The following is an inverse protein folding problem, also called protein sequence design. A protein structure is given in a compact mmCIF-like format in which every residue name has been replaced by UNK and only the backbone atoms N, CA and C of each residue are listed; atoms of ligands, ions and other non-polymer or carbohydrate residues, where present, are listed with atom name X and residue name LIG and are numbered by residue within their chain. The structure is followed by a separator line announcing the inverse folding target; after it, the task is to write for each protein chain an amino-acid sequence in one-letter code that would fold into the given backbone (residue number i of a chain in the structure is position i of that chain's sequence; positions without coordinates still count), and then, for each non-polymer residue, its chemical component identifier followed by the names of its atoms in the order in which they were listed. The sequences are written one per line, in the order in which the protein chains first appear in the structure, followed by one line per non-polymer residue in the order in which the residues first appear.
data_IF_199510946017
#
_entry.id   IF_199510946017
#
_cell.length_a   1.000
_cell.length_b   1.000
_cell.length_c   1.000
_cell.angle_alpha   90.00
_cell.angle_beta   90.00
_cell.angle_gamma   90.00
#
_symmetry.space_group_name_H-M   'P 1'
#
loop_
_entity.id
_entity.type
_entity.pdbx_description
1 polymer ?
#
# COMPACT_ATOMS: atom_id res chain seq x y z
N UNK A 1 41.39 0.10 -20.65
CA UNK A 1 40.84 0.92 -19.53
C UNK A 1 39.98 -0.14 -19.00
N UNK A 2 39.55 -0.07 -17.79
CA UNK A 2 38.96 -1.18 -16.82
C UNK A 2 37.81 -0.18 -16.41
N UNK A 3 36.28 -0.38 -16.80
CA UNK A 3 35.51 0.45 -16.44
C UNK A 3 35.09 -0.11 -15.07
N UNK A 4 35.33 1.16 -14.20
CA UNK A 4 35.46 1.39 -13.14
C UNK A 4 33.52 1.52 -12.69
N UNK A 5 33.24 -0.38 -12.15
CA UNK A 5 32.25 -0.51 -12.26
C UNK A 5 31.58 0.48 -10.44
N UNK A 6 30.49 1.02 -11.20
CA UNK A 6 29.64 2.02 -9.72
C UNK A 6 29.53 0.68 -9.04
N UNK A 7 29.78 1.34 -7.59
CA UNK A 7 29.51 0.63 -6.19
C UNK A 7 28.26 0.27 -6.54
N UNK A 8 26.66 0.77 -7.20
CA UNK A 8 25.57 0.18 -7.17
C UNK A 8 25.81 -1.45 -8.18
N UNK A 9 26.62 -1.76 -9.26
CA UNK A 9 26.37 -2.16 -10.47
C UNK A 9 27.41 -3.18 -9.27
N UNK A 10 28.25 -3.22 -8.40
CA UNK A 10 28.97 -4.45 -7.38
C UNK A 10 28.21 -4.53 -6.62
N UNK A 11 27.09 -3.98 -5.96
CA UNK A 11 26.16 -4.46 -4.77
C UNK A 11 25.15 -5.34 -5.65
N UNK A 12 24.70 -5.21 -6.91
CA UNK A 12 24.30 -6.23 -7.67
C UNK A 12 24.49 -7.73 -8.04
N UNK A 13 25.96 -7.33 -8.24
CA UNK A 13 27.01 -8.93 -7.90
C UNK A 13 27.10 -9.81 -7.21
N UNK A 14 27.38 -8.73 -5.63
CA UNK A 14 28.12 -9.53 -4.69
C UNK A 14 27.03 -9.64 -3.84
N UNK A 15 27.11 -11.14 -2.96
CA UNK A 15 26.12 -11.74 -2.22
C UNK A 15 25.71 -10.53 -0.93
N UNK A 16 24.62 -10.69 -0.30
CA UNK A 16 23.98 -9.55 0.58
C UNK A 16 24.46 -10.55 2.22
N UNK A 17 25.35 -9.22 2.22
CA UNK A 17 25.88 -8.97 3.80
C UNK A 17 25.09 -8.47 5.20
N UNK A 18 25.03 -9.24 6.22
CA UNK A 18 24.06 -8.94 7.12
C UNK A 18 23.71 -7.02 7.51
N UNK A 19 24.22 -5.90 6.83
CA UNK A 19 24.49 -4.55 7.02
C UNK A 19 22.75 -4.67 6.02
N UNK A 20 22.95 -4.88 4.91
CA UNK A 20 21.99 -4.60 4.12
C UNK A 20 20.73 -5.83 4.09
N UNK A 21 20.71 -7.24 4.62
CA UNK A 21 19.65 -7.48 5.13
C UNK A 21 18.90 -6.79 6.39
N UNK A 22 19.63 -6.39 6.97
CA UNK A 22 19.44 -5.19 8.58
C UNK A 22 18.32 -4.02 7.68
N UNK A 23 18.51 -3.48 6.56
CA UNK A 23 18.25 -2.63 5.98
C UNK A 23 16.76 -3.24 5.42
N UNK A 24 16.48 -4.37 4.80
CA UNK A 24 14.95 -5.05 4.32
C UNK A 24 14.56 -4.90 5.43
N UNK A 25 15.12 -5.54 6.33
CA UNK A 25 14.26 -5.80 8.03
C UNK A 25 13.72 -4.17 8.48
N UNK A 26 14.43 -3.27 8.52
CA UNK A 26 13.85 -1.71 9.04
C UNK A 26 12.82 -1.48 7.62
N UNK A 27 12.80 -1.97 6.62
CA UNK A 27 11.69 -1.56 5.29
C UNK A 27 10.54 -2.23 5.90
N UNK A 28 10.70 -3.44 6.27
CA UNK A 28 9.74 -4.31 6.54
C UNK A 28 8.84 -3.77 7.95
N UNK A 29 9.83 -3.24 8.82
CA UNK A 29 9.00 -3.35 10.06
C UNK A 29 8.47 -1.49 9.70
N UNK A 30 9.07 -1.03 9.10
CA UNK A 30 8.26 0.55 8.37
C UNK A 30 7.11 -0.20 7.83
N UNK A 31 7.04 -0.84 6.53
CA UNK A 31 5.52 -1.18 6.02
C UNK A 31 4.58 -2.18 7.03
N UNK A 32 5.34 -2.83 7.91
CA UNK A 32 4.57 -2.98 9.25
C UNK A 32 3.64 -2.49 9.88
N UNK A 33 4.47 -1.48 10.65
CA UNK A 33 3.78 -0.41 11.08
C UNK A 33 2.55 0.62 10.19
N UNK A 34 2.82 0.26 9.39
CA UNK A 34 1.68 1.27 8.05
C UNK A 34 0.62 0.24 7.72
N UNK A 35 0.82 -1.31 7.71
CA UNK A 35 -0.15 -2.02 7.80
C UNK A 35 -0.94 -2.31 9.23
N UNK A 36 -0.55 -1.92 10.40
CA UNK A 36 -1.31 -1.62 11.54
C UNK A 36 -2.02 -0.18 11.78
N UNK A 37 -1.35 1.02 10.81
CA UNK A 37 -2.04 2.21 11.49
C UNK A 37 -2.81 2.27 10.23
N UNK A 38 -3.29 1.77 8.86
CA UNK A 38 -3.74 1.79 8.20
C UNK A 38 -5.20 0.75 8.69
N UNK A 39 -5.22 0.12 9.34
CA UNK A 39 -6.29 -0.78 9.68
C UNK A 39 -6.61 -0.60 11.13
N UNK A 40 -5.57 -0.03 11.92
CA UNK A 40 -6.19 0.58 13.54
C UNK A 40 -7.63 1.66 13.45
N UNK A 41 -7.67 2.66 12.66
CA UNK A 41 -9.09 2.67 12.67
C UNK A 41 -10.55 2.01 12.36
N UNK A 42 -10.17 1.13 11.12
CA UNK A 42 -11.46 0.17 10.67
C UNK A 42 -11.25 -0.94 12.15
N UNK A 43 -10.53 -1.20 13.00
CA UNK A 43 -10.78 -2.26 13.94
C UNK A 43 -11.45 -1.45 15.21
N UNK A 44 -11.29 -0.11 15.48
CA UNK A 44 -11.96 0.82 16.41
C UNK A 44 -12.67 1.11 15.74
N UNK A 45 -13.49 1.29 14.82
CA UNK A 45 -14.70 1.68 13.76
C UNK A 45 -16.28 2.10 15.03
N UNK A 46 -15.87 0.97 15.31
CA UNK A 46 -17.68 0.77 16.36
C UNK A 46 -17.52 1.47 17.42
N UNK A 47 -16.26 1.02 18.20
CA UNK A 47 -16.05 2.05 19.26
C UNK A 47 -15.78 3.45 19.32
N UNK A 48 -15.22 4.02 18.26
CA UNK A 48 -15.20 5.48 17.63
C UNK A 48 -16.54 5.97 17.35
N UNK A 49 -17.43 5.13 16.65
CA UNK A 49 -18.73 5.40 16.17
C UNK A 49 -19.62 5.33 17.13
N UNK A 50 -19.55 4.59 18.66
CA UNK A 50 -20.54 5.18 19.62
C UNK A 50 -20.10 5.93 20.64
N UNK A 51 -18.93 6.16 20.91
CA UNK A 51 -18.37 6.92 21.83
C UNK A 51 -18.82 8.39 20.88
N UNK A 52 -18.51 8.88 19.73
CA UNK A 52 -19.13 10.15 19.00
C UNK A 52 -20.58 10.56 18.41
N UNK A 53 -20.84 9.54 18.65
CA UNK A 53 -22.71 9.27 17.97
C UNK A 53 -22.42 9.23 16.45
N UNK A 54 -21.71 9.00 15.83
CA UNK A 54 -21.11 9.17 14.42
C UNK A 54 -22.25 8.77 13.54
N UNK A 55 -22.54 9.26 12.37
CA UNK A 55 -23.53 8.81 11.30
C UNK A 55 -22.28 8.24 10.67
N UNK A 56 -23.55 7.48 9.49
CA UNK A 56 -22.33 6.39 8.52
C UNK A 56 -21.19 7.22 7.82
N UNK A 57 -21.97 8.62 7.18
CA UNK A 57 -21.47 9.19 6.29
C UNK A 57 -20.18 9.48 7.35
N UNK A 58 -20.12 10.40 8.24
CA UNK A 58 -19.25 10.65 9.40
C UNK A 58 -18.55 9.66 9.34
N UNK A 59 -18.53 8.28 9.90
CA UNK A 59 -17.82 7.64 9.86
C UNK A 59 -16.61 7.21 8.61
N UNK A 60 -17.36 7.27 7.32
CA UNK A 60 -16.73 7.06 6.11
C UNK A 60 -15.85 8.11 5.77
N UNK A 61 -16.05 9.29 6.57
CA UNK A 61 -15.20 10.38 6.52
C UNK A 61 -13.77 10.16 6.96
N UNK A 62 -14.17 9.99 8.34
CA UNK A 62 -13.18 9.34 9.09
C UNK A 62 -11.93 8.46 8.25
N UNK A 63 -12.60 6.95 7.86
CA UNK A 63 -11.97 6.17 7.29
C UNK A 63 -11.30 6.76 5.75
N UNK A 64 -11.98 7.45 5.09
CA UNK A 64 -11.14 8.15 4.00
C UNK A 64 -9.91 8.68 4.36
N UNK A 65 -9.77 9.50 5.60
CA UNK A 65 -9.01 10.56 5.88
C UNK A 65 -7.70 10.26 5.89
N UNK A 66 -7.39 9.21 6.11
CA UNK A 66 -6.13 8.39 6.08
C UNK A 66 -5.79 8.19 4.55
N UNK A 67 -6.40 7.38 4.10
CA UNK A 67 -6.42 6.96 2.19
C UNK A 67 -6.06 8.65 1.58
N UNK A 68 -6.81 9.97 2.05
CA UNK A 68 -6.68 11.14 1.31
C UNK A 68 -5.36 11.42 1.92
N UNK A 69 -4.66 11.55 3.19
CA UNK A 69 -3.09 11.58 3.58
C UNK A 69 -2.54 10.91 2.71
N UNK A 70 -2.55 9.17 2.76
CA UNK A 70 -1.63 8.59 2.28
C UNK A 70 -1.45 8.99 0.61
N UNK A 71 -2.57 9.83 -0.22
CA UNK A 71 -2.54 9.50 -1.52
C UNK A 71 -1.88 10.89 -1.90
N UNK A 72 -2.20 12.08 -0.99
CA UNK A 72 -1.30 13.23 -0.39
C UNK A 72 0.14 13.10 -0.75
N UNK A 73 0.25 12.30 0.52
CA UNK A 73 2.13 11.90 0.89
C UNK A 73 2.86 11.35 -0.07
N UNK A 74 1.90 10.31 -1.04
CA UNK A 74 2.91 9.45 -2.32
C UNK A 74 2.54 10.78 -3.12
N UNK A 75 1.77 11.57 -3.32
CA UNK A 75 2.22 12.64 -4.46
C UNK A 75 3.39 14.11 -4.82
N UNK A 76 3.45 14.07 -3.20
CA UNK A 76 3.75 15.65 -2.77
C UNK A 76 5.84 15.14 -1.64
N UNK A 77 5.45 14.11 -0.98
CA UNK A 77 6.91 13.65 -0.81
C UNK A 77 7.62 12.95 -1.78
N UNK A 78 6.82 11.79 -2.43
CA UNK A 78 8.12 11.38 -3.35
C UNK A 78 9.18 12.43 -4.06
N UNK A 79 8.39 13.63 -4.87
CA UNK A 79 9.39 14.52 -5.11
C UNK A 79 10.34 14.87 -4.52
N UNK A 80 9.87 15.26 -3.45
CA UNK A 80 10.60 15.98 -1.95
C UNK A 80 11.94 14.65 -1.89
N UNK A 81 11.73 13.58 -1.91
CA UNK A 81 12.86 12.29 -2.48
C UNK A 81 14.08 12.60 -2.96
N UNK A 82 13.25 13.14 -4.40
CA UNK A 82 14.57 13.41 -5.17
C UNK A 82 15.55 14.54 -5.14
N UNK A 83 14.79 15.70 -3.93
CA UNK A 83 15.59 17.10 -3.42
C UNK A 83 16.39 16.73 -2.14
N UNK A 84 15.91 16.61 -1.10
CA UNK A 84 16.17 16.27 -0.10
C UNK A 84 17.10 15.02 0.34
N UNK A 85 17.00 13.58 -0.57
CA UNK A 85 17.37 12.34 -0.26
C UNK A 85 16.23 11.32 0.38
N UNK A 86 16.31 9.81 0.28
CA UNK A 86 15.51 9.07 0.61
C UNK A 86 15.78 9.07 2.04
N UNK A 87 16.40 9.13 2.95
CA UNK A 87 16.85 9.06 4.28
C UNK A 87 15.68 10.15 5.25
N UNK A 88 16.44 11.68 4.43
CA UNK A 88 15.55 12.45 5.60
C UNK A 88 13.93 12.42 5.09
N UNK A 89 13.93 11.84 3.95
CA UNK A 89 12.53 11.91 3.67
C UNK A 89 11.68 10.73 4.53
N UNK A 90 12.47 9.65 4.29
CA UNK A 90 11.62 8.50 5.81
C UNK A 90 11.60 8.72 6.77
N UNK A 91 12.68 9.64 7.62
CA UNK A 91 12.76 10.07 9.07
C UNK A 91 11.42 11.21 8.80
N UNK A 92 11.34 11.92 8.28
CA UNK A 92 9.82 12.94 8.27
C UNK A 92 8.33 12.48 7.91
N UNK A 93 8.90 10.86 6.98
CA UNK A 93 7.22 10.45 7.28
C UNK A 93 7.25 9.75 8.02
N UNK A 94 8.12 9.17 8.66
CA UNK A 94 7.99 8.06 10.05
C UNK A 94 7.28 8.83 11.07
N UNK A 95 7.82 10.54 11.32
CA UNK A 95 7.98 11.02 12.03
C UNK A 95 6.31 11.84 12.23
N UNK A 96 5.96 11.94 11.13
CA UNK A 96 4.32 12.39 10.82
C UNK A 96 3.84 11.30 11.28
N UNK A 97 4.27 9.97 10.63
CA UNK A 97 3.08 8.80 10.67
C UNK A 97 2.73 8.49 12.56
N UNK A 98 4.17 8.83 13.45
CA UNK A 98 4.53 8.78 15.02
C UNK A 98 3.35 9.57 15.20
N UNK A 99 3.39 11.40 15.06
CA UNK A 99 2.71 12.45 15.44
C UNK A 99 1.27 11.68 15.17
N UNK A 100 1.01 12.02 14.08
CA UNK A 100 -0.82 11.78 13.76
C UNK A 100 -1.00 10.38 14.83
N UNK A 101 -0.67 9.31 14.63
CA UNK A 101 -0.62 8.57 15.88
C UNK A 101 -0.98 9.26 16.75
N UNK A 102 -0.35 9.98 17.95
CA UNK A 102 -0.09 10.19 19.27
C UNK A 102 -1.36 11.21 19.06
N UNK A 103 -1.42 12.21 18.13
CA UNK A 103 -2.42 13.08 18.25
C UNK A 103 -3.87 12.59 18.19
N UNK A 104 -3.98 11.19 17.27
CA UNK A 104 -5.33 10.79 17.31
C UNK A 104 -5.47 9.69 18.83
N UNK A 105 -4.80 9.48 19.75
CA UNK A 105 -5.36 9.10 20.96
C UNK A 105 -5.54 9.96 21.79
N UNK A 106 -5.27 11.11 21.84
CA UNK A 106 -5.65 12.72 22.76
C UNK A 106 -6.95 13.19 22.17
N UNK A 107 -7.78 13.09 21.74
CA UNK A 107 -8.71 13.76 20.61
C UNK A 107 -9.82 13.97 21.48
N UNK A 108 -10.59 14.61 21.57
CA UNK A 108 -11.97 15.18 22.42
C UNK A 108 -13.19 15.25 21.16
N UNK A 109 -12.59 15.42 19.67
CA UNK A 109 -13.76 15.68 19.11
C UNK A 109 -13.28 14.84 17.31
N UNK A 110 -14.55 14.54 17.16
CA UNK A 110 -13.64 13.31 16.13
C UNK A 110 -13.42 14.12 14.66
N UNK A 111 -13.81 15.38 14.49
CA UNK A 111 -13.04 16.59 13.56
C UNK A 111 -11.34 16.33 13.16
N UNK A 112 -11.58 16.65 14.45
CA UNK A 112 -9.63 16.31 15.37
C UNK A 112 -9.16 15.50 14.79
N UNK A 113 -9.68 13.99 15.19
CA UNK A 113 -9.82 12.83 14.51
C UNK A 113 -9.30 12.66 13.04
N UNK A 114 -9.87 12.98 12.48
CA UNK A 114 -9.89 13.10 10.52
C UNK A 114 -8.67 13.84 10.23
N UNK A 115 -8.27 15.12 11.19
CA UNK A 115 -6.99 16.03 10.46
C UNK A 115 -5.98 14.98 10.91
N UNK A 116 -6.03 14.12 12.68
CA UNK A 116 -4.29 13.40 12.89
C UNK A 116 -4.73 12.51 11.81
N UNK A 117 -5.82 11.86 11.24
CA UNK A 117 -5.32 10.69 10.31
C UNK A 117 -4.87 11.26 9.06
N UNK A 118 -5.17 12.13 7.97
CA UNK A 118 -4.63 12.58 7.06
C UNK A 118 -3.23 12.94 7.45
N UNK A 119 -2.54 13.77 8.56
CA UNK A 119 -0.96 13.56 8.70
C UNK A 119 -0.83 12.16 9.06
N UNK A 120 -1.45 11.43 9.77
CA UNK A 120 -0.77 10.18 9.61
C UNK A 120 -0.70 9.43 7.91
N UNK A 121 -1.66 9.83 7.45
CA UNK A 121 -1.76 8.90 5.94
C UNK A 121 -0.69 10.05 5.12
N UNK A 122 -0.35 11.27 5.13
CA UNK A 122 0.65 11.85 4.59
C UNK A 122 2.01 10.99 4.79
N UNK A 123 2.28 10.76 6.24
CA UNK A 123 3.38 9.84 6.63
C UNK A 123 3.39 8.38 6.13
N UNK A 124 2.53 7.75 5.61
CA UNK A 124 2.25 6.27 5.40
C UNK A 124 2.71 6.56 3.33
N UNK A 125 1.69 7.56 3.13
CA UNK A 125 2.21 7.71 2.06
C UNK A 125 3.95 8.37 1.54
N UNK A 126 4.63 8.62 2.19
CA UNK A 126 5.76 9.02 1.82
C UNK A 126 6.87 7.68 2.54
N UNK A 127 6.33 7.12 3.11
CA UNK A 127 6.82 5.61 3.66
C UNK A 127 6.80 4.90 2.53
N UNK A 128 5.35 4.24 1.65
CA UNK A 128 5.90 3.49 1.09
C UNK A 128 6.31 3.73 -0.69
N UNK A 129 6.74 4.94 -0.45
CA UNK A 129 7.69 5.19 -2.00
C UNK A 129 8.98 5.06 -1.45
N UNK A 130 9.55 5.43 -0.36
CA UNK A 130 10.98 5.66 -0.09
C UNK A 130 11.73 4.26 0.30
N UNK A 131 10.75 3.30 1.22
CA UNK A 131 11.27 1.65 1.50
C UNK A 131 11.48 1.14 0.08
N UNK A 132 10.61 1.23 -0.69
CA UNK A 132 10.49 0.59 -2.34
C UNK A 132 11.54 0.55 -2.77
N UNK A 133 12.12 2.11 -3.04
CA UNK A 133 13.36 2.34 -3.62
C UNK A 133 14.61 2.22 -2.77
N UNK A 134 14.77 1.86 -1.39
CA UNK A 134 15.66 1.93 -0.51
C UNK A 134 16.18 0.34 -0.67
N UNK A 135 14.85 -0.54 -0.43
CA UNK A 135 15.00 -2.03 -0.37
C UNK A 135 15.71 -2.52 -1.86
N UNK A 136 15.09 -1.89 -2.65
CA UNK A 136 15.53 -2.11 -4.08
C UNK A 136 17.05 -2.29 -3.96
N UNK A 137 17.51 -0.70 -4.18
CA UNK A 137 18.70 0.15 -4.12
C UNK A 137 19.77 -1.07 -3.09
N UNK A 138 19.47 -1.33 -2.27
CA UNK A 138 20.37 -1.92 -0.76
C UNK A 138 20.42 -3.34 -1.33
N UNK A 139 19.91 -4.42 -2.34
CA UNK A 139 19.90 -5.60 -2.70
C UNK A 139 19.96 -6.08 -3.54
N UNK A 140 21.15 -7.08 -3.64
CA UNK A 140 21.64 -7.94 -4.89
C UNK A 140 20.63 -8.75 -5.87
N UNK A 141 20.84 -8.37 -7.33
CA UNK A 141 20.10 -8.53 -8.23
C UNK A 141 19.77 -10.14 -8.21
N UNK A 142 20.25 -10.95 -7.40
CA UNK A 142 19.73 -12.61 -7.00
C UNK A 142 18.85 -12.43 -5.77
N UNK A 143 18.55 -11.52 -4.98
CA UNK A 143 17.83 -11.51 -4.15
C UNK A 143 16.89 -10.39 -3.63
N UNK A 144 17.09 -9.73 -4.88
CA UNK A 144 16.17 -8.29 -4.96
C UNK A 144 14.70 -8.93 -5.14
N UNK A 145 14.16 -9.72 -5.61
CA UNK A 145 12.77 -9.99 -5.50
C UNK A 145 11.95 -10.60 -4.25
N UNK A 146 12.91 -11.27 -3.39
CA UNK A 146 12.85 -11.93 -2.16
C UNK A 146 12.55 -10.75 -0.96
N UNK A 147 14.13 -9.61 -1.20
CA UNK A 147 13.57 -8.50 -0.44
C UNK A 147 12.63 -8.22 -0.62
N UNK A 148 11.93 -7.55 -1.88
CA UNK A 148 11.03 -6.82 -2.20
C UNK A 148 9.38 -7.92 -1.69
N UNK A 149 9.70 -8.75 -1.19
CA UNK A 149 8.98 -9.56 -0.64
C UNK A 149 8.64 -9.68 0.38
N UNK A 150 9.84 -9.17 1.33
CA UNK A 150 9.96 -9.86 2.51
C UNK A 150 9.42 -8.40 3.26
N UNK A 151 9.68 -6.96 2.39
CA UNK A 151 8.76 -6.06 2.71
C UNK A 151 7.68 -6.18 2.17
N UNK A 152 7.18 -6.20 1.35
CA UNK A 152 5.53 -6.49 1.27
C UNK A 152 5.17 -7.13 2.21
N UNK A 153 5.63 -8.27 2.76
CA UNK A 153 5.18 -9.34 3.89
C UNK A 153 4.35 -8.07 4.78
N UNK A 154 5.64 -7.39 5.31
CA UNK A 154 5.28 -6.52 6.47
C UNK A 154 3.56 -5.91 6.46
N UNK A 155 3.26 -5.28 5.37
CA UNK A 155 1.95 -4.73 5.59
C UNK A 155 1.02 -5.72 6.15
N UNK A 156 0.89 -6.86 5.84
CA UNK A 156 0.11 -7.85 6.00
C UNK A 156 0.03 -8.31 7.71
N UNK A 157 1.29 -8.91 7.70
CA UNK A 157 1.64 -8.98 9.08
C UNK A 157 0.85 -7.99 10.44
N UNK A 158 1.44 -6.30 10.03
CA UNK A 158 1.06 -5.60 10.74
C UNK A 158 -0.25 -5.53 10.52
N UNK A 159 -0.91 -5.70 9.68
CA UNK A 159 -2.23 -5.35 9.54
C UNK A 159 -3.06 -6.70 10.52
N UNK A 160 -2.27 -7.91 10.62
CA UNK A 160 -2.91 -8.61 11.83
C UNK A 160 -2.31 -8.56 13.25
N UNK A 161 -1.13 -8.04 13.41
CA UNK A 161 -0.49 -7.49 15.11
C UNK A 161 -1.45 -6.24 15.15
N UNK A 162 -1.92 -5.57 14.37
CA UNK A 162 -2.65 -4.25 14.27
C UNK A 162 -4.45 -4.91 14.65
N UNK A 163 -4.71 -5.62 14.35
CA UNK A 163 -5.94 -6.33 14.56
C UNK A 163 -5.82 -7.28 16.24
N UNK A 164 -5.14 -8.11 16.37
CA UNK A 164 -4.21 -8.34 17.83
C UNK A 164 -4.64 -7.68 19.16
N UNK A 165 -3.61 -6.08 18.24
CA UNK A 165 -3.62 -5.18 19.89
C UNK A 165 -4.68 -4.26 19.72
N UNK A 166 -5.62 -4.38 18.77
CA UNK A 166 -6.67 -3.34 18.92
C UNK A 166 -7.96 -4.60 19.87
N UNK A 167 -7.77 -5.99 19.79
CA UNK A 167 -8.56 -6.88 20.31
C UNK A 167 -8.08 -6.55 21.96
N UNK A 168 -7.04 -6.69 22.18
CA UNK A 168 -6.17 -6.71 23.47
C UNK A 168 -6.64 -4.84 24.08
N UNK A 169 -6.04 -4.35 23.75
CA UNK A 169 -6.31 -3.21 24.05
C UNK A 169 -7.76 -2.28 24.38
N UNK A 170 -8.15 -2.53 23.36
CA UNK A 170 -9.64 -2.12 23.20
C UNK A 170 -10.65 -2.43 24.83
N UNK A 171 -10.91 -3.82 25.07
CA UNK A 171 -11.36 -4.22 25.98
C UNK A 171 -11.32 -3.48 27.42
N UNK A 172 -9.94 -3.07 27.34
CA UNK A 172 -9.37 -2.35 29.24
C UNK A 172 -9.31 -1.40 29.16
N UNK A 173 -8.64 -0.94 27.61
CA UNK A 173 -7.91 0.69 27.94
C UNK A 173 -8.85 1.76 26.78
N UNK A 174 -10.13 1.33 25.91
CA UNK A 174 -10.84 1.73 25.20
C UNK A 174 -9.52 1.99 23.74
N UNK A 175 -10.35 2.46 22.92
CA UNK A 175 -9.74 2.42 21.61
C UNK A 175 -8.68 3.49 21.45
N UNK A 176 -8.47 4.50 22.10
CA UNK A 176 -7.42 5.48 22.24
C UNK A 176 -6.41 4.59 22.34
N UNK A 177 -6.00 3.78 23.19
CA UNK A 177 -4.87 2.68 23.54
C UNK A 177 -4.25 2.01 22.30
N UNK A 178 -5.12 1.86 21.44
CA UNK A 178 -4.52 1.33 20.03
C UNK A 178 -3.76 2.25 18.76
N UNK A 179 -3.70 3.61 19.25
CA UNK A 179 -3.05 4.50 18.68
C UNK A 179 -2.54 4.95 19.26
N UNK A 180 -2.15 4.98 20.50
CA UNK A 180 -0.97 5.28 21.62
C UNK A 180 -0.11 4.19 21.75
N UNK A 181 -0.35 2.85 21.13
CA UNK A 181 0.48 1.19 21.35
C UNK A 181 1.19 2.31 19.86
N UNK A 182 0.45 2.44 18.52
CA UNK A 182 1.06 2.45 17.05
C UNK A 182 1.82 3.71 17.16
N UNK A 183 1.98 4.94 17.87
CA UNK A 183 2.29 6.28 18.14
C UNK A 183 3.89 5.94 18.89
N UNK A 184 3.89 4.78 19.77
CA UNK A 184 4.89 4.87 20.75
C UNK A 184 5.78 3.56 20.17
N UNK A 185 5.31 2.34 19.38
CA UNK A 185 5.73 1.47 18.20
C UNK A 185 6.53 2.54 17.42
N UNK A 186 5.49 3.35 16.28
CA UNK A 186 6.39 4.32 14.98
C UNK A 186 7.26 4.82 15.66
N UNK A 187 7.27 5.60 16.82
CA UNK A 187 8.56 6.44 17.73
C UNK A 187 9.65 5.62 17.97
N UNK A 188 9.63 4.40 18.77
CA UNK A 188 10.78 3.78 19.10
C UNK A 188 11.42 3.06 17.46
N UNK A 189 10.68 2.94 16.32
CA UNK A 189 11.38 2.92 15.19
C UNK A 189 12.14 3.92 14.83
N UNK A 190 11.48 5.19 14.48
CA UNK A 190 11.99 6.40 14.47
C UNK A 190 13.37 6.39 15.04
N UNK A 191 13.76 6.26 16.35
CA UNK A 191 15.15 6.26 16.98
C UNK A 191 15.85 5.32 16.58
N UNK A 192 15.61 4.06 15.89
CA UNK A 192 16.37 2.78 15.54
C UNK A 192 16.41 3.81 13.54
N UNK A 193 15.48 4.18 12.91
CA UNK A 193 15.84 4.51 11.52
C UNK A 193 17.06 5.97 11.81
N UNK A 194 16.65 6.78 12.70
CA UNK A 194 17.50 7.47 12.61
C UNK A 194 19.18 7.74 12.92
N UNK A 195 19.63 6.71 13.53
CA UNK A 195 20.63 5.90 13.62
C UNK A 195 21.42 5.15 12.96
N UNK A 196 20.23 4.24 11.97
CA UNK A 196 20.93 2.99 11.21
C UNK A 196 20.87 2.92 9.74
N UNK A 197 19.40 3.92 9.14
CA UNK A 197 18.59 3.97 8.16
C UNK A 197 19.83 4.73 7.06
N UNK A 198 20.79 4.10 6.31
CA UNK A 198 21.82 4.73 5.45
C UNK A 198 20.88 5.65 4.06
N UNK A 199 21.96 6.58 3.58
CA UNK A 199 20.94 7.14 2.49
C UNK A 199 21.37 6.72 1.17
N UNK A 200 20.12 6.92 0.30
CA UNK A 200 20.27 5.92 -1.33
C UNK A 200 21.33 6.20 -2.05
N UNK A 201 22.09 5.25 -2.45
CA UNK A 201 22.97 5.14 -3.17
C UNK A 201 22.89 5.86 -4.54
N UNK A 202 22.04 5.86 -5.06
CA UNK A 202 21.16 6.51 -6.33
C UNK A 202 21.35 8.26 -6.11
N UNK A 203 21.00 8.71 -4.86
CA UNK A 203 20.38 9.70 -4.50
C UNK A 203 22.12 10.09 -4.42
N UNK A 204 23.19 9.65 -3.91
CA UNK A 204 24.37 10.16 -3.29
C UNK A 204 25.10 10.47 -4.82
N UNK A 205 24.87 9.53 -5.09
CA UNK A 205 25.47 9.81 -7.07
C UNK A 205 25.16 9.96 -8.09
N UNK A 206 23.61 10.56 -7.94
CA UNK A 206 22.80 11.33 -8.80
C UNK A 206 22.61 12.83 -8.59
N UNK A 207 22.88 13.25 -7.82
CA UNK A 207 22.59 14.42 -6.49
C UNK A 207 23.98 15.20 -6.24
N UNK A 208 24.74 14.00 -5.86
CA UNK A 208 26.14 14.47 -5.38
C UNK A 208 25.68 16.12 -4.08
N UNK A 209 25.25 15.46 -3.45
CA UNK A 209 25.00 16.31 -2.25
C UNK A 209 26.41 16.58 -1.34
N UNK A 210 26.62 17.77 -0.89
CA UNK A 210 27.92 17.90 0.33
C UNK A 210 28.61 16.75 1.06
N UNK A 211 29.80 16.01 1.00
CA UNK A 211 30.49 14.95 1.36
C UNK A 211 29.75 13.78 0.93
N UNK A 212 28.97 14.05 -0.69
CA UNK A 212 28.65 12.51 -1.16
C UNK A 212 29.29 11.14 -1.19
N UNK A 213 30.72 11.53 -1.51
CA UNK A 213 31.63 10.56 -1.80
C UNK A 213 32.29 10.39 -0.56
N UNK A 214 32.20 10.65 0.09
CA UNK A 214 32.66 10.22 1.89
C UNK A 214 31.63 8.97 2.72
N UNK A 215 30.24 9.77 2.07
CA UNK A 215 29.34 9.05 2.73
C UNK A 215 29.00 7.50 1.88
N UNK A 216 29.53 7.89 0.70
CA UNK A 216 29.31 6.77 -0.28
C UNK A 216 30.54 5.95 0.40
N UNK A 217 31.29 6.29 0.44
CA UNK A 217 32.63 5.19 0.90
C UNK A 217 32.21 4.33 2.15
N UNK A 218 31.10 5.19 3.13
CA UNK A 218 31.34 4.60 4.40
C UNK A 218 30.21 3.51 4.02
N UNK A 219 29.16 3.65 2.93
CA UNK A 219 28.16 2.79 3.15
C UNK A 219 28.91 1.18 2.40
N UNK A 220 29.43 1.58 2.08
CA UNK A 220 30.54 0.54 0.67
C UNK A 220 31.54 -0.17 2.23
N UNK A 221 32.16 0.55 3.23
CA UNK A 221 32.85 -0.31 3.74
C UNK A 221 31.35 -1.04 5.03
N UNK A 222 30.33 -0.59 5.05
CA UNK A 222 29.24 -1.24 5.75
C UNK A 222 29.08 -1.98 5.39
N UNK A 223 29.12 -2.55 3.94
CA UNK A 223 28.19 -3.26 2.87
C UNK A 223 28.94 -4.91 2.67
N UNK A 224 30.86 -4.64 3.21
CA UNK A 224 31.93 -4.89 3.17
C UNK A 224 32.41 -4.81 1.33
N UNK A 225 32.10 -3.83 0.96
CA UNK A 225 32.46 -3.24 -0.49
C UNK A 225 33.70 -2.27 -0.07
N UNK A 226 34.45 -2.22 1.13
CA UNK A 226 35.65 -1.00 1.12
C UNK A 226 36.26 -0.88 -0.40
N UNK A 227 36.58 0.33 -0.54
CA UNK A 227 37.19 0.64 -1.83
C UNK A 227 37.25 2.40 -1.57
N UNK A 228 37.61 2.66 -2.84
CA UNK A 228 37.84 4.07 -3.22
C UNK A 228 36.63 4.26 -4.39
N UNK A 229 35.86 4.84 -3.57
CA UNK A 229 34.25 4.52 -5.06
C UNK A 229 34.64 6.03 -5.01
N UNK A 230 34.36 6.44 -6.46
CA UNK A 230 34.38 7.92 -6.62
C UNK A 230 33.04 8.35 -7.61
N UNK A 231 32.36 9.65 -7.32
CA UNK A 231 31.18 9.85 -8.00
C UNK A 231 31.38 9.90 -9.83
N UNK A 232 30.35 9.50 -10.28
CA UNK A 232 29.90 9.60 -11.51
C UNK A 232 30.29 11.09 -12.09
N UNK A 233 30.66 11.55 -13.19
CA UNK A 233 30.58 12.53 -13.93
C UNK A 233 28.73 13.26 -13.90
N UNK A 234 28.38 14.33 -13.23
CA UNK A 234 27.17 14.57 -13.48
C UNK A 234 26.21 14.76 -14.88
N UNK A 235 25.48 13.60 -14.87
CA UNK A 235 24.83 13.66 -16.27
C UNK A 235 23.44 14.33 -16.03
N UNK A 236 23.42 15.60 -16.66
CA UNK A 236 22.15 16.15 -17.11
C UNK A 236 21.41 15.01 -17.86
N UNK A 237 20.34 14.36 -16.62
CA UNK A 237 19.36 13.64 -17.56
C UNK A 237 17.98 14.91 -17.95
N UNK A 238 17.72 14.68 -19.00
CA UNK A 238 16.68 15.32 -20.04
C UNK A 238 15.27 14.61 -19.41
N UNK A 239 14.77 15.17 -19.13
CA UNK A 239 13.45 14.76 -18.41
C UNK A 239 12.41 15.38 -19.31
N UNK A 240 12.48 14.12 -20.69
CA UNK A 240 11.00 14.34 -21.57
C UNK A 240 9.52 13.97 -20.20
N UNK A 241 9.26 15.10 -20.10
CA UNK A 241 7.61 14.86 -19.56
C UNK A 241 7.17 14.40 -20.95
N UNK A 242 6.72 13.86 -21.19
CA UNK A 242 5.53 13.45 -22.67
C UNK A 242 4.06 14.31 -21.79
N UNK A 243 3.76 14.83 -22.28
CA UNK A 243 2.49 15.53 -22.13
C UNK A 243 1.00 14.70 -21.66
N UNK A 244 0.38 14.77 -20.41
CA UNK A 244 -0.65 13.63 -20.34
C UNK A 244 -1.49 13.53 -21.27
N UNK A 245 -1.87 14.80 -22.19
CA UNK A 245 -2.64 14.62 -23.62
C UNK A 245 -2.23 13.61 -24.50
N UNK A 246 -1.33 12.87 -24.44
CA UNK A 246 -1.15 11.83 -25.22
C UNK A 246 -1.60 10.38 -24.54
N UNK A 247 -2.39 10.47 -23.91
CA UNK A 247 -3.17 9.17 -22.94
C UNK A 247 -4.61 9.38 -23.78
N UNK A 248 -4.43 10.80 -24.11
CA UNK A 248 -6.18 10.29 -24.38
C UNK A 248 -5.94 10.56 -26.21
N UNK A 249 -4.79 10.43 -26.71
CA UNK A 249 -4.64 9.92 -27.95
C UNK A 249 -5.63 9.23 -29.01
N UNK A 250 -5.86 8.92 -30.14
CA UNK A 250 -6.94 7.87 -30.49
C UNK A 250 -6.21 6.42 -30.04
N UNK A 251 -4.69 6.06 -30.14
CA UNK A 251 -3.90 4.96 -29.87
C UNK A 251 -4.15 4.60 -28.60
N UNK A 252 -4.09 5.39 -27.55
CA UNK A 252 -3.95 4.93 -26.56
C UNK A 252 -4.88 5.17 -25.16
N UNK A 253 -6.22 6.07 -26.30
CA UNK A 253 -7.55 6.21 -25.27
C UNK A 253 -8.53 5.20 -24.25
N UNK A 254 -9.07 4.54 -25.38
CA UNK A 254 -9.86 3.15 -25.15
C UNK A 254 -9.02 2.47 -24.22
N UNK A 255 -7.48 2.31 -24.44
CA UNK A 255 -6.92 0.74 -23.45
C UNK A 255 -6.87 1.92 -21.80
N UNK A 256 -6.46 3.38 -21.95
CA UNK A 256 -6.78 4.11 -20.58
C UNK A 256 -7.60 4.07 -19.98
N UNK A 257 -8.81 4.49 -20.79
CA UNK A 257 -10.09 4.12 -19.98
C UNK A 257 -10.13 3.06 -19.07
N UNK A 258 -9.83 1.62 -20.04
CA UNK A 258 -10.19 0.44 -19.57
C UNK A 258 -9.87 0.22 -18.56
N UNK A 259 -8.36 0.46 -18.63
CA UNK A 259 -7.20 0.10 -17.32
C UNK A 259 -7.49 1.43 -15.93
N UNK A 260 -7.85 2.22 -16.52
CA UNK A 260 -8.18 3.44 -15.26
C UNK A 260 -10.09 2.92 -14.48
N UNK A 261 -10.40 2.00 -15.08
CA UNK A 261 -11.90 2.13 -14.79
C UNK A 261 -11.81 0.38 -14.04
N UNK A 262 -10.85 -0.60 -14.50
CA UNK A 262 -10.51 -1.81 -13.35
C UNK A 262 -9.36 -1.24 -12.15
N UNK A 263 -8.32 -0.17 -12.27
CA UNK A 263 -7.89 0.35 -11.04
C UNK A 263 -9.16 1.18 -9.81
N UNK A 264 -9.95 1.73 -10.67
CA UNK A 264 -10.84 2.24 -9.84
C UNK A 264 -12.10 1.44 -8.90
N UNK A 265 -12.77 0.81 -10.04
CA UNK A 265 -13.73 -0.65 -9.11
C UNK A 265 -12.63 -1.64 -8.19
N UNK A 266 -11.69 -2.16 -8.68
CA UNK A 266 -11.02 -2.93 -7.83
C UNK A 266 -10.03 -2.48 -6.29
N UNK A 267 -9.66 -0.99 -6.65
CA UNK A 267 -9.20 -0.50 -5.52
C UNK A 267 -10.35 0.46 -4.44
N UNK A 268 -11.32 0.83 -5.24
CA UNK A 268 -12.83 0.64 -4.61
C UNK A 268 -13.24 -0.51 -3.73
N UNK A 269 -13.60 -1.39 -4.27
CA UNK A 269 -13.60 -2.32 -3.78
C UNK A 269 -13.34 -2.85 -2.75
N UNK A 270 -11.81 -3.05 -2.88
CA UNK A 270 -10.88 -3.39 -1.58
C UNK A 270 -10.71 -2.44 -0.73
N UNK A 271 -10.93 -1.00 -0.32
CA UNK A 271 -10.88 -0.39 0.14
C UNK A 271 -12.04 -0.33 1.33
N UNK A 272 -13.62 -0.39 0.29
CA UNK A 272 -14.40 -0.72 1.04
C UNK A 272 -14.36 -1.90 2.00
N UNK A 273 -13.98 -3.17 1.63
CA UNK A 273 -13.78 -4.30 2.42
C UNK A 273 -13.02 -3.89 3.55
N UNK A 274 -11.81 -3.35 3.43
CA UNK A 274 -10.94 -3.15 4.32
C UNK A 274 -11.26 -2.47 5.40
N UNK A 275 -11.81 -1.54 4.87
CA UNK A 275 -12.45 -0.30 6.27
C UNK A 275 -13.61 -1.00 6.83
N UNK A 276 -15.17 -1.60 5.98
CA UNK A 276 -15.93 -1.57 6.75
C UNK A 276 -16.56 -2.74 7.26
N UNK A 277 -15.51 -3.93 6.63
CA UNK A 277 -15.87 -5.24 7.45
C UNK A 277 -16.12 -5.53 8.90
N UNK A 278 -14.58 -5.18 9.26
CA UNK A 278 -15.18 -5.13 10.70
C UNK A 278 -16.53 -4.69 11.61
N UNK A 279 -16.95 -3.30 10.77
CA UNK A 279 -18.17 -2.88 11.44
C UNK A 279 -19.33 -3.06 11.72
N UNK A 280 -19.45 -3.47 10.09
CA UNK A 280 -20.82 -4.23 9.41
C UNK A 280 -21.01 -5.15 10.17
N UNK A 281 -19.23 -6.78 10.23
CA UNK A 281 -20.16 -7.74 11.21
C UNK A 281 -20.25 -7.53 12.47
N UNK A 282 -19.83 -6.36 12.62
CA UNK A 282 -20.32 -5.99 14.24
C UNK A 282 -22.24 -5.65 14.31
N UNK A 283 -22.40 -4.93 13.46
CA UNK A 283 -23.89 -4.63 13.51
C UNK A 283 -24.19 -5.58 13.03
N UNK A 284 -24.09 -7.01 12.35
CA UNK A 284 -24.55 -7.95 12.00
C UNK A 284 -24.83 -9.09 13.37
N UNK A 285 -24.26 -8.88 14.55
CA UNK A 285 -24.37 -9.36 15.74
C UNK A 285 -23.26 -10.25 15.93
N UNK A 286 -21.54 -10.16 15.56
CA UNK A 286 -20.67 -10.64 15.79
C UNK A 286 -20.37 -9.75 17.37
N UNK A 287 -19.22 -10.42 18.22
CA UNK A 287 -18.74 -9.45 19.09
C UNK A 287 -17.51 -8.64 18.46
N UNK A 288 -16.93 -7.95 19.14
CA UNK A 288 -15.85 -7.19 18.43
C UNK A 288 -14.40 -7.96 18.34
N UNK A 289 -14.07 -8.45 19.06
CA UNK A 289 -12.78 -9.74 19.08
C UNK A 289 -13.31 -10.29 17.54
N UNK A 290 -14.73 -11.28 17.14
CA UNK A 290 -14.81 -12.28 16.00
C UNK A 290 -14.68 -11.32 15.17
N UNK A 291 -15.60 -9.89 14.83
CA UNK A 291 -15.57 -9.09 13.91
C UNK A 291 -14.13 -8.45 13.29
N UNK A 292 -12.63 -8.39 14.11
CA UNK A 292 -11.82 -7.91 13.93
C UNK A 292 -11.14 -9.04 13.58
N UNK A 293 -10.87 -10.50 14.15
CA UNK A 293 -11.02 -11.60 13.70
C UNK A 293 -11.01 -11.95 12.28
N UNK A 294 -12.19 -11.51 11.76
CA UNK A 294 -12.31 -11.42 10.30
C UNK A 294 -11.45 -11.01 9.70
N UNK A 295 -11.60 -9.72 10.08
CA UNK A 295 -10.55 -8.90 9.37
C UNK A 295 -9.06 -9.20 9.30
N UNK A 296 -8.29 -9.72 10.51
CA UNK A 296 -7.38 -10.42 9.80
C UNK A 296 -7.00 -11.13 9.25
N UNK A 297 -7.89 -12.01 9.21
CA UNK A 297 -8.02 -13.19 8.48
C UNK A 297 -8.20 -12.46 6.52
N UNK A 298 -8.60 -11.50 6.46
CA UNK A 298 -8.42 -11.10 5.30
C UNK A 298 -7.45 -10.34 4.78
N UNK A 299 -6.58 -9.73 5.75
CA UNK A 299 -5.28 -9.46 5.25
C UNK A 299 -4.28 -10.73 5.26
N UNK A 300 -4.44 -11.68 6.31
CA UNK A 300 -3.44 -12.40 6.13
C UNK A 300 -3.62 -13.15 4.31
N UNK A 301 -5.52 -13.65 4.21
CA UNK A 301 -5.34 -13.98 2.82
C UNK A 301 -4.62 -13.39 2.04
N UNK A 302 -4.53 -11.73 2.19
CA UNK A 302 -4.21 -10.99 1.13
C UNK A 302 -2.72 -11.14 1.00
N UNK A 303 -1.59 -11.10 2.03
CA UNK A 303 -0.33 -11.43 1.70
C UNK A 303 -0.42 -13.22 1.11
N UNK A 304 -0.81 -14.31 0.95
CA UNK A 304 -0.74 -14.89 0.28
C UNK A 304 -1.37 -14.94 -1.50
N UNK A 305 -2.21 -14.04 -1.40
CA UNK A 305 -3.03 -13.93 -2.46
C UNK A 305 -2.12 -13.48 -4.22
N UNK A 306 -1.14 -12.41 -3.57
CA UNK A 306 -0.39 -11.93 -4.66
C UNK A 306 0.64 -13.07 -5.20
N UNK A 307 1.43 -13.64 -4.11
CA UNK A 307 2.01 -14.62 -4.45
C UNK A 307 1.32 -16.23 -5.23
N UNK A 308 0.17 -16.04 -5.04
CA UNK A 308 -0.70 -16.99 -5.93
C UNK A 308 -0.71 -16.40 -7.14
N UNK A 309 -1.43 -15.34 -6.96
CA UNK A 309 -1.54 -14.75 -8.55
C UNK A 309 -0.42 -14.74 -9.49
N UNK A 310 1.34 -14.34 -8.62
CA UNK A 310 2.47 -13.99 -9.52
C UNK A 310 2.57 -15.33 -10.05
N UNK A 311 2.42 -16.52 -9.14
CA UNK A 311 2.61 -18.03 -9.83
C UNK A 311 2.15 -18.66 -10.82
N UNK A 312 0.49 -17.79 -10.72
CA UNK A 312 -0.38 -18.25 -11.98
C UNK A 312 -0.21 -17.51 -13.11
N UNK A 313 0.21 -16.33 -13.01
CA UNK A 313 0.56 -15.26 -14.43
C UNK A 313 1.74 -15.63 -15.23
N UNK A 314 3.08 -16.82 -14.23
CA UNK A 314 3.94 -16.92 -14.72
C UNK A 314 4.10 -18.29 -15.65
N UNK A 315 2.68 -18.82 -15.40
CA UNK A 315 2.68 -19.97 -16.14
C UNK A 315 0.51 -19.27 -17.17
N UNK A 316 0.46 -18.46 -17.14
CA UNK A 316 -1.10 -18.13 -17.72
C UNK A 316 -0.41 -16.71 -18.27
N UNK A 317 -1.74 -15.98 -19.27
CA UNK A 317 -1.53 -14.69 -19.21
C UNK A 317 -1.78 -14.03 -18.04
N UNK A 318 -1.27 -12.91 -17.64
CA UNK A 318 -1.56 -12.25 -16.64
C UNK A 318 -2.98 -11.59 -16.75
N UNK A 319 -3.46 -11.18 -18.42
CA UNK A 319 -4.81 -10.54 -18.16
C UNK A 319 -5.61 -11.65 -17.84
N UNK A 320 -5.75 -12.66 -18.18
CA UNK A 320 -6.38 -13.95 -17.72
C UNK A 320 -6.47 -14.73 -16.64
N UNK A 321 -4.98 -14.34 -15.86
CA UNK A 321 -5.22 -14.81 -14.32
C UNK A 321 -6.29 -13.51 -13.60
N UNK A 322 -5.96 -12.52 -14.15
CA UNK A 322 -6.50 -11.07 -13.56
C UNK A 322 -7.90 -11.21 -13.34
N UNK A 323 -8.39 -11.41 -15.06
CA UNK A 323 -9.60 -11.66 -15.02
C UNK A 323 -10.62 -12.73 -14.40
N UNK A 324 -9.65 -13.91 -14.22
CA UNK A 324 -10.39 -14.97 -13.37
C UNK A 324 -10.59 -14.14 -11.95
N UNK A 325 -9.59 -14.15 -11.29
CA UNK A 325 -9.44 -13.16 -9.88
C UNK A 325 -10.59 -12.48 -9.80
N UNK A 326 -10.86 -11.68 -10.54
CA UNK A 326 -11.63 -10.70 -10.55
C UNK A 326 -13.27 -11.27 -10.50
N UNK A 327 -13.87 -12.26 -11.33
CA UNK A 327 -14.52 -13.02 -11.38
C UNK A 327 -15.06 -13.85 -10.15
N UNK A 328 -13.75 -14.10 -9.31
CA UNK A 328 -13.90 -15.01 -8.27
C UNK A 328 -14.21 -13.53 -7.29
N UNK A 329 -13.37 -13.14 -7.13
CA UNK A 329 -13.73 -11.90 -6.30
C UNK A 329 -15.05 -11.45 -5.91
N UNK A 330 -15.72 -10.64 -6.94
CA UNK A 330 -17.17 -10.93 -7.21
C UNK A 330 -18.12 -12.08 -6.45
N UNK A 331 -17.43 -12.98 -6.81
CA UNK A 331 -18.46 -14.17 -6.39
C UNK A 331 -18.34 -14.68 -4.55
N UNK A 332 -16.66 -14.32 -4.41
CA UNK A 332 -16.46 -14.64 -3.03
C UNK A 332 -16.88 -13.59 -2.29
N UNK A 333 -16.96 -12.26 -2.79
CA UNK A 333 -17.58 -10.87 -1.85
C UNK A 333 -18.78 -11.10 -1.40
N UNK A 334 -19.71 -11.91 -2.69
CA UNK A 334 -21.35 -11.28 -2.34
C UNK A 334 -21.05 -13.13 -1.65
N UNK A 335 -20.85 -14.35 -1.75
CA UNK A 335 -20.73 -15.37 -0.73
C UNK A 335 -20.33 -15.35 0.87
N UNK A 336 -19.35 -14.02 0.67
CA UNK A 336 -19.30 -14.08 2.07
C UNK A 336 -19.83 -13.88 3.01
N UNK A 337 -20.61 -12.18 2.76
CA UNK A 337 -21.60 -11.75 3.43
C UNK A 337 -22.57 -12.29 3.36
N UNK A 338 -23.42 -13.28 3.04
CA UNK A 338 -24.26 -14.33 2.80
C UNK A 338 -24.00 -15.29 3.79
N UNK A 339 -22.80 -15.61 4.10
CA UNK A 339 -22.66 -17.04 4.90
C UNK A 339 -22.21 -16.01 6.33
N UNK A 340 -22.13 -14.94 6.29
CA UNK A 340 -21.23 -14.34 7.35
C UNK A 340 -21.66 -14.32 9.01
N UNK A 341 -23.10 -15.49 8.64
CA UNK A 341 -23.48 -15.50 9.99
C UNK A 341 -23.01 -16.80 10.87
N UNK A 342 -21.89 -17.21 10.29
CA UNK A 342 -21.55 -18.20 10.78
C UNK A 342 -19.98 -17.70 11.06
N UNK A 343 -19.36 -17.50 12.29
CA UNK A 343 -17.86 -17.48 12.45
C UNK A 343 -16.66 -18.03 11.16
N UNK A 344 -16.91 -19.19 11.41
CA UNK A 344 -15.98 -19.95 11.04
C UNK A 344 -15.69 -20.15 9.49
N UNK A 345 -16.73 -19.87 8.77
CA UNK A 345 -17.33 -19.35 7.41
C UNK A 345 -16.97 -18.60 6.77
N UNK A 346 -17.04 -16.77 7.71
CA UNK A 346 -17.13 -16.10 7.59
C UNK A 346 -14.75 -15.81 7.31
N UNK A 347 -14.33 -16.70 8.85
CA UNK A 347 -12.94 -16.29 8.75
C UNK A 347 -12.27 -17.70 7.07
N UNK A 348 -12.67 -18.30 6.93
CA UNK A 348 -12.70 -19.21 5.55
C UNK A 348 -12.81 -18.32 4.89
N UNK A 349 -14.10 -17.43 4.18
CA UNK A 349 -14.25 -16.80 2.94
C UNK A 349 -13.38 -15.39 2.78
N UNK A 350 -13.19 -14.82 4.45
CA UNK A 350 -12.08 -13.91 4.46
C UNK A 350 -11.13 -14.01 4.25
N UNK A 351 -9.95 -14.91 4.48
CA UNK A 351 -9.06 -15.45 3.71
C UNK A 351 -9.22 -15.34 1.74
N UNK A 352 -10.15 -16.13 2.09
CA UNK A 352 -10.82 -15.96 0.10
C UNK A 352 -11.04 -14.97 -0.25
N UNK A 353 -11.51 -13.98 0.00
CA UNK A 353 -11.36 -12.77 0.33
C UNK A 353 -10.85 -11.73 -0.01
N UNK A 354 -9.47 -11.63 0.35
CA UNK A 354 -8.47 -11.24 1.18
C UNK A 354 -7.32 -11.41 -0.09
N UNK A 355 -7.20 -12.81 -0.44
CA UNK A 355 -6.22 -13.26 -1.26
C UNK A 355 -6.49 -13.01 -2.73
N UNK A 356 -7.94 -13.00 -3.07
CA UNK A 356 -8.28 -12.80 -4.60
C UNK A 356 -8.17 -11.16 -4.35
N UNK A 357 -8.55 -10.29 -3.89
CA UNK A 357 -8.37 -8.87 -3.65
C UNK A 357 -7.05 -8.40 -3.91
N UNK A 358 -5.89 -9.02 -3.11
CA UNK A 358 -4.97 -8.66 -2.99
C UNK A 358 -4.30 -8.96 -4.54
N UNK A 359 -4.51 -10.78 -5.02
CA UNK A 359 -4.29 -11.05 -6.02
C UNK A 359 -4.76 -10.00 -7.58
N UNK A 360 -6.01 -9.22 -7.44
CA UNK A 360 -6.50 -8.67 -8.49
C UNK A 360 -5.32 -6.99 -7.91
N UNK A 361 -4.59 -6.62 -7.16
CA UNK A 361 -3.92 -5.57 -6.98
C UNK A 361 -2.76 -5.67 -7.48
N UNK A 362 -2.08 -7.21 -7.13
CA UNK A 362 -0.79 -7.23 -8.14
C UNK A 362 -1.11 -7.49 -9.52
N UNK A 363 -2.39 -7.79 -10.10
CA UNK A 363 -2.23 -8.28 -11.54
C UNK A 363 -2.49 -7.17 -12.11
N UNK A 364 -3.27 -5.91 -11.48
CA UNK A 364 -3.13 -4.38 -12.00
C UNK A 364 -1.73 -3.77 -11.58
N UNK A 365 -0.56 -3.89 -10.84
CA UNK A 365 0.76 -3.38 -10.98
C UNK A 365 1.20 -4.26 -11.99
N UNK A 366 1.30 -5.37 -12.48
CA UNK A 366 1.65 -6.47 -13.17
C UNK A 366 1.45 -5.99 -14.84
N UNK A 367 -0.14 -5.79 -15.05
CA UNK A 367 -0.56 -5.43 -16.63
C UNK A 367 -0.39 -4.44 -16.73
N UNK A 368 -0.45 -3.27 -15.66
CA UNK A 368 -0.86 -1.60 -16.16
C UNK A 368 0.66 -1.01 -17.03
N UNK A 369 1.90 -1.46 -16.70
CA UNK A 369 3.27 -1.04 -17.81
C UNK A 369 2.81 -1.86 -18.55
N UNK A 370 2.44 -3.14 -19.13
CA UNK A 370 2.53 -3.61 -20.40
C UNK A 370 1.09 -2.79 -21.46
N UNK A 371 0.13 -2.00 -20.82
CA UNK A 371 -0.76 -1.26 -21.86
C UNK A 371 -0.24 -0.43 -22.71
N UNK A 372 1.30 0.32 -21.80
CA UNK A 372 1.43 1.32 -22.75
C UNK A 372 3.12 1.32 -22.88
N UNK A 373 3.65 1.83 -24.05
CA UNK A 373 4.68 1.92 -25.07
C UNK A 373 5.66 2.24 -23.94
N UNK A 374 6.85 1.96 -23.73
CA UNK A 374 8.02 2.41 -23.07
C UNK A 374 8.32 4.39 -22.72
N UNK A 375 7.81 5.04 -24.02
CA UNK A 375 8.29 6.59 -23.88
C UNK A 375 6.84 6.96 -22.68
N UNK A 376 5.76 6.56 -22.77
CA UNK A 376 4.53 7.19 -22.17
C UNK A 376 4.29 6.28 -20.91
N UNK A 377 4.59 5.16 -20.74
CA UNK A 377 4.72 3.92 -20.04
C UNK A 377 4.52 4.78 -17.93
N UNK A 378 5.50 5.82 -17.96
CA UNK A 378 5.05 6.04 -16.74
C UNK A 378 4.19 7.08 -16.01
N UNK A 379 3.99 8.04 -17.28
CA UNK A 379 2.97 8.56 -17.19
C UNK A 379 1.26 8.35 -17.15
N UNK A 380 1.31 7.03 -17.63
CA UNK A 380 0.35 6.38 -17.78
C UNK A 380 -0.13 5.20 -16.56
N UNK A 381 1.36 4.75 -15.99
CA UNK A 381 1.10 4.12 -14.92
C UNK A 381 0.73 4.98 -13.60
N UNK A 382 1.39 5.77 -13.72
CA UNK A 382 1.08 7.00 -12.69
C UNK A 382 -0.15 7.25 -12.43
N UNK A 383 -0.37 7.79 -13.80
CA UNK A 383 -2.29 8.28 -13.41
C UNK A 383 -3.29 7.28 -13.39
N UNK A 384 -2.82 5.67 -13.88
CA UNK A 384 -3.69 4.55 -13.39
C UNK A 384 -3.81 4.22 -11.89
N UNK A 385 -2.87 4.67 -11.02
CA UNK A 385 -2.41 4.43 -9.87
C UNK A 385 -3.55 5.39 -9.82
N UNK A 386 -3.25 6.65 -9.96
CA UNK A 386 -4.15 7.56 -9.13
C UNK A 386 -5.20 7.50 -9.25
N UNK A 387 -6.06 7.43 -10.37
CA UNK A 387 -7.46 7.12 -10.89
C UNK A 387 -7.96 5.88 -9.66
N UNK A 388 -7.17 4.66 -9.23
CA UNK A 388 -7.15 4.02 -8.59
C UNK A 388 -7.63 4.06 -7.20
N UNK A 389 -6.35 5.45 -6.74
CA UNK A 389 -6.76 6.21 -5.24
C UNK A 389 -7.60 6.91 -5.41
N UNK A 390 -8.72 7.63 -6.41
CA UNK A 390 -9.47 8.40 -6.20
C UNK A 390 -10.70 6.85 -5.70
N UNK A 391 -10.94 5.89 -6.48
CA UNK A 391 -11.96 4.84 -5.69
C UNK A 391 -11.29 4.28 -4.36
N UNK A 392 -10.18 4.28 -3.70
CA UNK A 392 -9.87 4.27 -2.74
C UNK A 392 -10.55 4.68 -1.57
N UNK A 393 -9.92 6.53 -1.79
CA UNK A 393 -10.64 7.70 -0.94
C UNK A 393 -12.04 7.08 -1.11
N UNK A 394 -13.25 7.23 -2.04
CA UNK A 394 -14.71 7.19 -2.12
C UNK A 394 -14.86 6.07 -1.81
N UNK A 395 -14.67 4.89 -1.54
CA UNK A 395 -15.14 3.81 -1.30
C UNK A 395 -15.40 3.49 0.50
N UNK A 396 -15.04 4.26 1.50
CA UNK A 396 -15.64 4.30 2.61
C UNK A 396 -16.69 5.06 2.59
N UNK A 397 -16.40 6.58 1.80
CA UNK A 397 -17.56 7.68 2.09
C UNK A 397 -18.71 7.20 1.67
N UNK A 398 -18.58 6.29 0.54
CA UNK A 398 -19.78 6.44 -0.78
C UNK A 398 -20.70 5.00 0.23
N UNK A 399 -20.45 4.36 0.96
CA UNK A 399 -20.80 3.14 1.93
C UNK A 399 -21.23 3.76 2.92
N UNK A 400 -20.76 4.16 3.72
CA UNK A 400 -21.53 5.34 4.85
C UNK A 400 -23.00 6.02 4.60
N UNK A 401 -22.21 6.68 3.36
CA UNK A 401 -23.95 7.14 2.97
C UNK A 401 -24.74 6.46 2.67
N UNK A 402 -24.72 5.35 1.81
CA UNK A 402 -25.71 4.55 1.93
C UNK A 402 -26.21 3.68 3.06
N UNK A 403 -25.39 3.67 3.70
CA UNK A 403 -25.67 3.21 5.28
C UNK A 403 -26.89 4.37 5.78
N UNK A 404 -26.28 5.20 5.68
CA UNK A 404 -27.52 6.24 6.16
C UNK A 404 -28.68 6.65 5.51
N UNK A 405 -28.78 6.38 4.26
CA UNK A 405 -30.14 6.04 3.34
C UNK A 405 -30.78 4.63 3.68
N UNK A 406 -30.13 3.73 4.56
CA UNK A 406 -30.94 2.58 4.49
C UNK A 406 -30.52 1.46 3.98
N UNK A 407 -29.19 1.33 3.34
CA UNK A 407 -28.83 -0.23 3.20
C UNK A 407 -28.53 -0.41 4.26
N UNK A 408 -28.68 -1.98 3.93
CA UNK A 408 -27.93 -2.91 4.77
C UNK A 408 -26.92 -3.63 4.27
N UNK A 409 -26.15 -4.38 5.09
CA UNK A 409 -24.77 -5.06 5.05
C UNK A 409 -24.43 -5.80 3.10
N UNK A 410 -26.05 -6.57 3.05
CA UNK A 410 -25.97 -7.24 2.11
C UNK A 410 -25.91 -7.04 0.99
N UNK A 411 -26.96 -5.88 0.85
CA UNK A 411 -27.18 -4.63 -0.24
C UNK A 411 -25.55 -3.72 -0.60
N UNK A 412 -24.62 -3.58 0.57
CA UNK A 412 -23.72 -3.00 0.03
C UNK A 412 -22.32 -4.07 -0.41
N UNK A 413 -22.48 -5.20 0.36
CA UNK A 413 -21.94 -6.12 -0.32
C UNK A 413 -21.82 -6.59 -1.88
N UNK A 414 -22.93 -6.86 -2.15
CA UNK A 414 -23.82 -7.16 -3.88
C UNK A 414 -23.09 -5.90 -4.45
N UNK A 415 -23.88 -4.61 -3.83
CA UNK A 415 -22.93 -3.63 -5.09
C UNK A 415 -21.95 -3.65 -5.07
N UNK A 416 -20.98 -3.98 -4.01
CA UNK A 416 -19.56 -3.87 -4.14
C UNK A 416 -19.30 -4.60 -5.23
N UNK A 417 -19.93 -6.15 -5.23
CA UNK A 417 -20.03 -7.59 -5.91
C UNK A 417 -19.78 -7.39 -7.40
N UNK A 418 -21.31 -6.32 -7.50
CA UNK A 418 -20.89 -5.39 -8.68
C UNK A 418 -19.91 -4.85 -9.57
N UNK A 419 -19.69 -4.03 -8.66
CA UNK A 419 -17.85 -3.26 -8.82
C UNK A 419 -17.32 -3.95 -9.27
N UNK A 420 -16.86 -5.10 -8.62
CA UNK A 420 -15.81 -5.97 -9.28
C UNK A 420 -16.32 -6.49 -10.64
N UNK A 421 -17.64 -6.52 -10.75
CA UNK A 421 -17.87 -7.11 -12.40
C UNK A 421 -17.48 -6.11 -13.24
N UNK A 422 -17.67 -4.64 -13.20
CA UNK A 422 -17.42 -3.84 -14.10
C UNK A 422 -15.87 -3.81 -14.84
N UNK A 423 -14.98 -3.93 -13.35
CA UNK A 423 -13.67 -3.81 -13.74
C UNK A 423 -13.16 -5.79 -14.92
N UNK A 424 -13.93 -6.48 -14.28
CA UNK A 424 -14.29 -7.75 -15.42
C UNK A 424 -14.24 -7.56 -16.40
N UNK A 425 -15.34 -6.53 -16.78
CA UNK A 425 -15.65 -6.46 -18.28
C UNK A 425 -14.39 -5.04 -18.61
N UNK A 426 -13.79 -4.35 -17.98
CA UNK A 426 -13.07 -3.15 -18.58
C UNK A 426 -11.92 -4.35 -18.76
N UNK A 427 -11.34 -5.26 -18.01
CA UNK A 427 -10.00 -6.36 -18.71
C UNK A 427 -10.51 -7.29 -19.46
N UNK A 428 -11.98 -7.21 -19.82
CA UNK A 428 -12.06 -8.48 -20.91
C UNK A 428 -11.85 -7.28 -22.13
N UNK A 429 -12.60 -6.40 -22.35
CA UNK A 429 -12.30 -5.59 -23.42
C UNK A 429 -10.83 -4.96 -23.83
N UNK A 430 -9.92 -4.71 -22.85
CA UNK A 430 -8.52 -4.06 -22.21
C UNK A 430 -8.00 -5.65 -23.46
N UNK A 431 -7.41 -4.63 -24.54
CA UNK A 431 -6.11 -5.96 -25.74
C UNK A 431 -4.81 -5.74 -24.96
N UNK A 432 -4.40 -6.70 -24.52
CA UNK A 432 -2.65 -6.90 -24.17
C UNK A 432 -1.76 -6.42 -25.35
N UNK A 433 -0.85 -5.58 -25.34
CA UNK A 433 0.09 -5.60 -26.42
C UNK A 433 0.55 -7.06 -26.65
N UNK A 434 1.00 -7.72 -25.66
CA UNK A 434 2.05 -8.42 -26.36
C UNK A 434 0.62 -10.17 -27.05
N UNK A 435 -0.87 -9.83 -26.96
CA UNK A 435 -1.17 -10.72 -27.46
C UNK A 435 -1.63 -9.77 -29.39
N UNK A 436 -1.31 -8.26 -29.61
CA UNK A 436 -1.52 -8.01 -30.78
C UNK A 436 -0.25 -8.08 -31.30
N UNK A 437 1.07 -8.77 -30.88
CA UNK A 437 2.04 -9.11 -31.28
C UNK A 437 2.45 -10.92 -31.91
N UNK A 438 1.54 -11.92 -31.27
CA UNK A 438 1.22 -12.71 -31.97
C UNK A 438 0.41 -13.47 -32.57
#
# INVERSE_FOLDING_TARGET
MTETLSLRAKIEQSPMGAYQWMIVVMAAIMNLLDGFDVLALAFTATAIRSEFGLTGIELGYLLSAGLFGMTAGSLFLAPLADKIGRRPLLLMAVSLSAIGMLGSAFISQYQWLGFWRVITGLGVGGILVGTNVITSEYSSRKWRSFAISVYAAGFGIGAVLGGMFAVMLQGEYGWRSVFLAGAILTGLLLVVLFIWLPESIDFLTSKQPKNAEVRLNLIAKKIGLAGDWKLPAKVEKVKSKLPISQLFSEKYLHSTLLIWTAFFAIMFSFYFISSWTPALLKEAGMTTEQSVSVGMMISLGGTCGALIYGLLASRWTARGVLILFTVLSSAAIITFILSSSVLWIAMVFGILVGALMNGCISGLYTLNPLTYDADIRSTGVGWSIGVGRIGAILAPTIAGQLLDMGWDKQSLYVGVGFVMLISTIALFFLKSRSEVKA
#
